data_IF_582259016837
#
_entry.id   IF_582259016837
#
_cell.length_a   1.000
_cell.length_b   1.000
_cell.length_c   1.000
_cell.angle_alpha   90.00
_cell.angle_beta   90.00
_cell.angle_gamma   90.00
#
_symmetry.space_group_name_H-M   'P 1'
#
loop_
_entity.id
_entity.type
_entity.pdbx_description
1 polymer ?
#
# COMPACT_ATOMS: atom_id res chain seq x y z
N UNK A 1 0.65 -19.02 20.30
CA UNK A 1 -0.47 -17.70 20.33
C UNK A 1 -1.06 -17.54 19.16
N UNK A 2 -1.57 -18.75 18.89
CA UNK A 2 -2.38 -18.40 17.26
C UNK A 2 -3.57 -17.74 16.82
N UNK A 3 -3.38 -16.21 16.85
CA UNK A 3 -4.67 -15.55 16.61
C UNK A 3 -4.98 -15.13 15.28
N UNK A 4 -5.77 -15.52 14.77
CA UNK A 4 -6.57 -14.93 13.77
C UNK A 4 -6.02 -14.63 12.74
N UNK A 5 -5.64 -16.22 11.76
CA UNK A 5 -5.40 -16.02 10.35
C UNK A 5 -6.77 -16.13 9.66
N UNK A 6 -7.76 -16.74 9.98
CA UNK A 6 -9.23 -16.90 9.20
C UNK A 6 -9.79 -15.78 9.20
N UNK A 7 -9.94 -14.85 10.05
CA UNK A 7 -10.91 -13.65 9.63
C UNK A 7 -10.33 -12.40 8.92
N UNK A 8 -8.66 -12.52 8.38
CA UNK A 8 -8.54 -11.64 7.17
C UNK A 8 -8.89 -12.09 6.13
N UNK A 9 -9.39 -13.36 5.79
CA UNK A 9 -9.94 -13.78 4.22
C UNK A 9 -10.52 -13.31 3.51
N UNK A 10 -11.85 -12.41 4.10
CA UNK A 10 -13.02 -11.83 3.61
C UNK A 10 -13.07 -10.43 3.36
N UNK A 11 -11.79 -10.14 3.42
CA UNK A 11 -11.57 -8.23 2.69
C UNK A 11 -10.53 -8.20 1.99
N UNK A 12 -9.60 -9.55 1.76
CA UNK A 12 -8.62 -9.29 0.86
C UNK A 12 -9.33 -9.30 -1.02
N UNK A 13 -9.03 -8.51 -1.51
CA UNK A 13 -9.09 -8.36 -3.29
C UNK A 13 -7.94 -8.44 -3.71
N UNK A 14 -8.17 -9.47 -5.19
CA UNK A 14 -7.18 -9.49 -5.65
C UNK A 14 -7.05 -8.60 -7.04
N UNK A 15 -6.18 -8.05 -7.36
CA UNK A 15 -5.90 -7.40 -8.21
C UNK A 15 -4.79 -7.94 -9.34
N UNK A 16 -4.62 -7.98 -10.41
CA UNK A 16 -3.39 -8.12 -11.86
C UNK A 16 -3.19 -7.19 -12.07
N UNK A 17 -1.93 -6.65 -11.71
CA UNK A 17 -1.08 -5.28 -12.20
C UNK A 17 0.26 -5.88 -13.20
N UNK A 18 0.38 -5.53 -13.98
CA UNK A 18 2.01 -5.61 -15.32
C UNK A 18 1.59 -7.31 -15.18
N UNK A 19 0.75 -8.29 -15.52
CA UNK A 19 0.93 -9.47 -15.08
C UNK A 19 1.60 -10.10 -13.97
N UNK A 20 1.23 -9.22 -12.89
CA UNK A 20 1.50 -10.01 -11.73
C UNK A 20 0.88 -9.71 -10.75
N UNK A 21 0.04 -10.36 -9.81
CA UNK A 21 -0.49 -10.96 -8.91
C UNK A 21 -0.48 -10.09 -7.38
N UNK A 22 -1.21 -9.23 -7.26
CA UNK A 22 -1.34 -8.88 -5.57
C UNK A 22 -2.83 -9.26 -4.92
N UNK A 23 -2.49 -8.86 -3.19
CA UNK A 23 -4.14 -8.55 -2.69
C UNK A 23 -3.93 -7.50 -1.99
N UNK A 24 -5.12 -7.11 -1.48
CA UNK A 24 -4.97 -5.52 -0.85
C UNK A 24 -6.39 -5.85 0.14
N UNK A 25 -6.38 -5.14 1.24
CA UNK A 25 -7.13 -4.58 2.04
C UNK A 25 -7.25 -3.55 2.56
N UNK A 26 -8.27 -2.93 3.18
CA UNK A 26 -8.22 -1.54 4.11
C UNK A 26 -8.23 -2.20 5.49
N UNK A 27 -7.26 -1.87 5.80
CA UNK A 27 -6.93 -2.16 7.71
C UNK A 27 -7.14 -1.15 8.58
N UNK A 28 -6.20 -1.43 9.87
CA UNK A 28 -5.62 -0.09 10.47
C UNK A 28 -4.24 0.50 10.04
N UNK A 29 -3.62 1.22 10.43
CA UNK A 29 -2.64 2.08 10.29
C UNK A 29 -1.82 1.51 11.19
N UNK A 30 -0.53 0.46 10.82
CA UNK A 30 0.26 0.32 12.25
C UNK A 30 1.20 1.46 12.82
N UNK A 31 0.88 2.62 12.58
CA UNK A 31 1.58 3.64 13.10
C UNK A 31 0.44 4.60 13.97
N UNK A 32 -0.88 4.89 13.38
CA UNK A 32 -1.83 5.31 14.60
C UNK A 32 -2.41 4.59 15.44
N UNK A 33 -2.33 4.82 16.62
CA UNK A 33 -2.59 4.09 17.51
C UNK A 33 -4.39 4.05 18.00
N UNK A 34 -5.22 5.24 17.04
CA UNK A 34 -6.11 5.53 17.66
C UNK A 34 -7.14 5.35 15.86
N UNK A 35 -7.37 5.49 15.10
CA UNK A 35 -8.34 5.14 14.26
C UNK A 35 -8.19 5.34 12.79
N UNK A 36 -6.41 5.82 12.61
CA UNK A 36 -6.05 5.80 11.19
C UNK A 36 -6.60 4.30 10.56
N UNK A 37 -6.98 4.76 8.73
CA UNK A 37 -7.03 3.61 8.19
C UNK A 37 -5.86 3.60 7.06
N UNK A 38 -5.74 2.35 6.42
CA UNK A 38 -4.53 2.32 5.59
C UNK A 38 -5.19 1.34 4.75
N UNK A 39 -4.78 1.18 3.10
CA UNK A 39 -4.89 -0.02 1.87
C UNK A 39 -3.57 -0.39 2.38
N UNK A 40 -3.76 -1.80 2.54
CA UNK A 40 -2.73 -2.66 2.83
C UNK A 40 -2.23 -3.44 1.86
N UNK A 41 -1.26 -3.46 0.61
CA UNK A 41 -0.96 -4.04 -0.77
C UNK A 41 0.19 -5.48 -0.43
N UNK A 42 0.11 -6.43 -0.69
CA UNK A 42 0.66 -7.53 -0.59
C UNK A 42 1.01 -8.43 -1.63
N UNK A 43 2.37 -8.98 -2.61
CA UNK A 43 2.49 -9.98 -3.26
C UNK A 43 2.17 -11.32 -2.60
N UNK A 44 1.41 -12.26 -3.05
CA UNK A 44 1.43 -13.73 -2.86
C UNK A 44 3.20 -14.01 -2.11
N UNK A 45 3.99 -13.80 -2.71
CA UNK A 45 5.51 -14.42 -1.99
C UNK A 45 6.12 -13.06 -1.04
N UNK A 46 5.12 -12.55 -1.06
CA UNK A 46 5.89 -11.48 0.54
C UNK A 46 6.91 -10.83 0.22
N UNK A 47 7.39 -10.75 -1.20
CA UNK A 47 8.38 -9.74 -1.74
C UNK A 47 7.82 -8.19 -1.82
N UNK A 48 6.76 -7.78 -2.29
CA UNK A 48 6.01 -6.91 -2.35
C UNK A 48 5.00 -6.24 -0.58
N UNK A 49 5.29 -5.51 -0.35
CA UNK A 49 4.52 -5.42 1.28
C UNK A 49 4.60 -3.62 0.85
N UNK A 50 3.15 -2.96 0.96
CA UNK A 50 3.07 -1.41 0.97
C UNK A 50 1.89 -1.43 1.81
N UNK A 51 1.91 -0.11 1.93
CA UNK A 51 0.90 0.71 2.81
C UNK A 51 0.86 1.74 2.50
N UNK A 52 -0.71 2.41 2.09
CA UNK A 52 -1.18 4.04 1.76
C UNK A 52 -1.91 4.50 2.64
N UNK A 53 -1.44 5.60 3.09
CA UNK A 53 -2.67 5.82 4.19
C UNK A 53 -3.21 6.99 3.61
N UNK A 54 -4.77 6.63 4.45
CA UNK A 54 -5.92 7.13 3.64
C UNK A 54 -6.50 8.43 4.50
N UNK A 55 -6.15 8.53 5.70
CA UNK A 55 -6.59 9.42 6.98
C UNK A 55 -5.25 9.81 6.77
N UNK A 56 -5.67 11.91 6.69
CA UNK A 56 -4.72 12.51 6.87
C UNK A 56 -4.49 12.89 8.73
N UNK A 57 -3.10 11.92 8.91
CA UNK A 57 -2.70 11.92 10.35
C UNK A 57 -2.96 12.94 10.71
N UNK A 58 -3.88 13.07 11.97
CA UNK A 58 -4.19 14.08 12.69
C UNK A 58 -3.03 15.06 13.71
N UNK A 59 -3.13 16.58 13.40
CA UNK A 59 -2.08 17.03 13.95
C UNK A 59 -0.28 16.65 13.62
N UNK A 60 -0.29 17.93 12.91
CA UNK A 60 1.32 18.59 12.31
C UNK A 60 2.55 18.06 11.57
N UNK A 61 1.88 16.78 11.33
CA UNK A 61 2.97 16.32 10.16
C UNK A 61 2.37 15.61 8.95
N UNK A 62 3.11 16.57 7.55
CA UNK A 62 2.33 15.32 6.31
C UNK A 62 3.30 14.46 6.00
N UNK A 63 2.88 13.44 6.62
CA UNK A 63 3.36 12.63 6.43
C UNK A 63 3.05 11.41 5.19
N UNK A 64 4.25 11.38 4.11
CA UNK A 64 4.17 10.84 3.12
C UNK A 64 3.11 9.35 3.06
N UNK A 65 2.11 9.48 2.31
CA UNK A 65 1.14 8.67 2.26
C UNK A 65 1.63 6.73 2.08
N UNK A 66 2.36 6.84 1.38
CA UNK A 66 2.78 5.54 0.68
C UNK A 66 4.23 5.44 1.45
N UNK A 67 4.09 3.84 1.81
CA UNK A 67 5.24 3.25 2.92
C UNK A 67 4.99 2.19 2.39
N UNK A 68 6.79 1.82 1.55
CA UNK A 68 7.28 0.63 0.68
C UNK A 68 8.29 -0.13 2.04
N UNK A 69 7.27 -0.78 2.40
CA UNK A 69 7.74 -1.89 4.16
C UNK A 69 8.94 -2.41 3.19
N UNK A 70 8.66 -3.34 2.10
CA UNK A 70 9.14 -4.24 1.63
C UNK A 70 9.28 -4.51 -0.15
N UNK A 71 10.07 -4.13 -0.71
CA UNK A 71 9.85 -4.11 -2.16
C UNK A 71 11.21 -4.74 -2.69
N UNK A 72 11.43 -5.65 -4.07
CA UNK A 72 12.04 -6.19 -4.94
C UNK A 72 12.52 -5.11 -6.25
N UNK A 73 11.15 -3.81 -5.93
CA UNK A 73 11.47 -2.96 -7.43
C UNK A 73 11.68 -1.55 -7.09
N UNK A 74 11.54 -1.20 -5.73
CA UNK A 74 11.91 0.42 -5.10
C UNK A 74 12.03 -0.16 -3.57
N UNK A 75 13.80 0.89 -3.12
CA UNK A 75 13.73 0.61 -1.95
C UNK A 75 12.80 0.77 -0.68
N UNK A 76 12.90 0.28 0.36
CA UNK A 76 11.66 0.44 1.42
C UNK A 76 12.22 1.72 1.91
N UNK A 77 10.93 2.41 1.97
CA UNK A 77 11.29 3.93 2.77
C UNK A 77 9.64 4.64 2.40
N UNK A 78 9.55 6.03 2.50
CA UNK A 78 8.51 6.96 2.44
C UNK A 78 8.51 7.44 1.03
N UNK A 79 6.99 7.84 0.39
CA UNK A 79 7.11 8.12 -0.85
C UNK A 79 5.92 8.80 -0.43
N UNK A 80 5.76 9.74 -1.71
CA UNK A 80 4.61 10.93 -2.17
C UNK A 80 4.26 10.35 -3.70
N UNK A 81 3.31 9.67 -3.33
CA UNK A 81 2.32 9.47 -4.46
C UNK A 81 1.70 10.58 -5.02
N UNK A 82 1.96 11.08 -6.52
CA UNK A 82 0.99 12.42 -7.21
C UNK A 82 -0.12 12.19 -6.25
N UNK A 83 -0.66 13.88 -5.72
CA UNK A 83 -1.86 14.13 -4.73
C UNK A 83 -2.79 13.80 -5.67
N UNK A 84 -3.57 14.01 -6.85
CA UNK A 84 -4.58 13.25 -7.84
C UNK A 84 -4.71 12.13 -7.95
N UNK A 85 -3.92 11.03 -6.77
CA UNK A 85 -4.62 9.65 -6.70
C UNK A 85 -5.83 9.20 -6.11
N UNK A 86 -6.38 10.77 -5.16
CA UNK A 86 -7.50 10.73 -3.98
C UNK A 86 -8.91 10.78 -4.64
N UNK A 87 -9.23 9.60 -4.71
CA UNK A 87 -10.70 9.65 -4.62
C UNK A 87 -11.00 9.55 -3.16
N UNK A 88 -12.45 10.15 -2.54
CA UNK A 88 -12.86 9.51 -1.29
C UNK A 88 -13.06 8.56 -1.00
N UNK A 89 -12.94 7.42 -1.77
CA UNK A 89 -13.25 6.04 -1.68
C UNK A 89 -11.70 5.11 -2.50
N UNK A 90 -11.61 4.03 -1.57
CA UNK A 90 -10.42 3.17 -2.01
C UNK A 90 -11.01 2.23 -3.18
N UNK A 91 -10.66 2.82 -4.71
CA UNK A 91 -11.04 1.66 -5.72
C UNK A 91 -9.72 1.26 -5.97
N UNK A 92 -10.25 -0.02 -6.87
CA UNK A 92 -8.89 -1.10 -7.71
C UNK A 92 -8.14 0.09 -8.36
N UNK A 93 -8.56 1.06 -9.62
CA UNK A 93 -8.08 1.80 -9.67
C UNK A 93 -7.04 2.77 -9.18
N UNK A 94 -7.38 3.28 -7.88
CA UNK A 94 -6.16 3.41 -6.64
C UNK A 94 -5.16 2.86 -6.52
N UNK A 95 -5.82 1.81 -6.27
CA UNK A 95 -4.57 1.03 -5.64
C UNK A 95 -3.78 0.19 -7.02
N UNK A 96 -4.33 0.04 -7.79
CA UNK A 96 -3.29 -0.37 -9.51
C UNK A 96 -2.28 0.84 -9.75
N UNK A 97 -2.75 1.71 -9.19
CA UNK A 97 -2.12 3.05 -9.89
C UNK A 97 -0.39 2.89 -8.30
N UNK A 98 -1.08 2.85 -7.12
CA UNK A 98 0.14 2.97 -6.16
C UNK A 98 0.82 1.54 -6.47
N UNK A 99 0.31 0.09 -7.00
CA UNK A 99 1.61 -0.76 -7.22
C UNK A 99 2.20 -0.56 -8.63
N UNK A 100 1.61 0.20 -9.92
CA UNK A 100 2.13 0.88 -10.77
C UNK A 100 3.69 1.46 -10.48
N UNK A 101 3.12 2.89 -9.51
CA UNK A 101 4.06 3.79 -8.94
C UNK A 101 5.28 2.69 -8.12
N UNK A 102 4.99 1.85 -7.47
CA UNK A 102 6.44 0.69 -7.24
C UNK A 102 7.26 0.18 -7.87
N UNK A 103 6.02 -0.21 -8.90
CA UNK A 103 6.95 -1.09 -10.03
C UNK A 103 8.29 -0.35 -11.02
N UNK A 104 7.18 0.95 -11.17
CA UNK A 104 7.70 2.19 -12.19
C UNK A 104 9.60 2.50 -11.74
N UNK A 105 9.51 2.78 -10.41
CA UNK A 105 10.70 3.15 -9.87
C UNK A 105 12.08 2.39 -9.77
N UNK A 106 11.67 1.26 -10.67
CA UNK A 106 12.93 0.52 -10.94
C UNK A 106 13.35 0.80 -12.67
N UNK A 107 13.08 2.07 -12.45
CA UNK A 107 13.65 2.52 -14.51
C UNK A 107 14.66 3.31 -13.89
N UNK A 108 15.39 4.12 -13.26
CA UNK A 108 15.61 5.46 -12.52
C UNK A 108 17.35 5.01 -11.97
N UNK A 109 17.99 3.71 -12.22
CA UNK A 109 18.76 3.46 -11.67
C UNK A 109 19.74 2.39 -12.28
N UNK A 110 19.73 2.89 -13.73
CA UNK A 110 20.45 2.13 -14.93
C UNK A 110 20.91 3.44 -16.30
N UNK A 111 21.71 4.11 -15.36
CA UNK A 111 22.75 5.14 -16.27
C UNK A 111 23.37 5.57 -15.46
#
# INVERSE_FOLDING_TARGET
MVMKLAILEKRKRKIVVNNKEFYWYIGKDPYDKIFAKAVHIISPTKDFLVIYRLDFVTEGSIFPKLEVIKSSYIEPGFYNLNENVLEQEVTPKCVSEIISFCLSNNSNFAE
#
